data_IF_266124502543
#
_entry.id   IF_266124502543
#
_cell.length_a   1.000
_cell.length_b   1.000
_cell.length_c   1.000
_cell.angle_alpha   90.00
_cell.angle_beta   90.00
_cell.angle_gamma   90.00
#
_symmetry.space_group_name_H-M   'P 1'
#
loop_
_entity.id
_entity.type
_entity.pdbx_description
1 polymer ?
#
# COMPACT_ATOMS: atom_id res chain seq x y z
N UNK A 1 9.74 30.38 6.16
CA UNK A 1 8.35 30.09 6.29
C UNK A 1 8.40 28.29 6.14
N UNK A 2 9.14 27.83 4.67
CA UNK A 2 9.25 26.77 4.34
C UNK A 2 10.24 26.17 5.34
N UNK A 3 10.85 26.26 5.81
CA UNK A 3 12.22 25.15 6.81
C UNK A 3 11.10 24.92 8.39
N UNK A 4 10.45 25.91 8.36
CA UNK A 4 9.37 25.98 9.95
C UNK A 4 8.63 24.80 9.81
N UNK A 5 8.02 24.36 8.39
CA UNK A 5 7.42 23.42 8.09
C UNK A 5 7.95 22.13 8.00
N UNK A 6 8.93 21.85 7.33
CA UNK A 6 9.61 20.94 7.10
C UNK A 6 9.94 19.69 8.41
N UNK A 7 10.22 20.61 9.40
CA UNK A 7 10.72 20.38 10.28
C UNK A 7 9.68 19.81 11.71
N UNK A 8 8.31 20.39 11.20
CA UNK A 8 6.97 20.51 11.91
C UNK A 8 7.00 18.80 12.27
N UNK A 9 6.77 17.91 13.00
CA UNK A 9 6.43 16.22 13.64
C UNK A 9 5.19 16.26 12.92
N UNK A 10 4.59 17.39 11.88
CA UNK A 10 3.43 16.91 11.36
C UNK A 10 3.76 16.16 9.64
N UNK A 11 4.87 16.80 9.53
CA UNK A 11 6.04 16.52 7.81
C UNK A 11 6.52 15.52 8.60
N UNK A 12 5.38 14.62 7.94
CA UNK A 12 6.17 12.86 8.50
C UNK A 12 5.91 11.75 7.52
N UNK A 13 6.82 10.59 7.17
CA UNK A 13 6.80 10.15 6.35
C UNK A 13 5.30 8.88 6.17
N UNK A 14 5.27 8.20 7.83
CA UNK A 14 3.93 7.93 7.50
C UNK A 14 2.82 8.29 6.94
N UNK A 15 2.43 9.65 8.03
CA UNK A 15 1.28 10.66 7.21
C UNK A 15 1.28 10.92 5.99
N UNK A 16 2.53 11.26 5.27
CA UNK A 16 2.15 11.46 3.95
C UNK A 16 1.45 10.04 2.92
N UNK A 17 2.69 8.78 3.61
CA UNK A 17 2.85 7.63 2.39
C UNK A 17 1.35 6.79 2.83
N UNK A 18 0.65 7.52 3.93
CA UNK A 18 -0.31 6.71 4.38
C UNK A 18 -1.41 7.47 3.65
N UNK A 19 -1.53 8.43 3.92
CA UNK A 19 -2.68 9.29 2.77
C UNK A 19 -2.66 9.10 1.26
N UNK A 20 -1.14 8.37 1.01
CA UNK A 20 -1.24 8.16 -0.73
C UNK A 20 -1.70 7.13 -0.76
N UNK A 21 -1.42 5.82 0.29
CA UNK A 21 -1.83 4.74 0.22
C UNK A 21 -3.97 4.76 -0.08
N UNK A 22 -3.73 6.00 0.90
CA UNK A 22 -5.86 5.61 0.92
C UNK A 22 -6.17 6.10 -0.51
N UNK A 23 -5.70 7.24 -1.12
CA UNK A 23 -5.72 7.86 -1.82
C UNK A 23 -6.01 6.88 -3.20
N UNK A 24 -4.91 6.03 -3.50
CA UNK A 24 -4.31 5.39 -4.63
C UNK A 24 -5.40 4.11 -4.17
N UNK A 25 -5.51 3.23 -3.70
CA UNK A 25 -6.21 2.26 -2.78
C UNK A 25 -7.73 2.45 -3.30
N UNK A 26 -8.16 3.90 -2.92
CA UNK A 26 -9.57 4.59 -3.16
C UNK A 26 -9.54 4.74 -4.84
N UNK A 27 -8.54 4.97 -5.30
CA UNK A 27 -8.59 5.28 -6.61
C UNK A 27 -8.54 3.99 -7.53
N UNK A 28 -7.52 3.02 -6.83
CA UNK A 28 -7.72 1.71 -8.07
C UNK A 28 -9.04 0.79 -7.63
N UNK A 29 -9.60 1.21 -6.85
CA UNK A 29 -10.77 0.20 -6.29
C UNK A 29 -12.06 1.28 -6.98
N UNK A 30 -11.93 2.31 -7.20
CA UNK A 30 -12.76 2.86 -8.04
C UNK A 30 -12.76 2.92 -9.78
N UNK A 31 -11.92 2.73 -10.03
CA UNK A 31 -11.21 2.78 -11.04
C UNK A 31 -10.52 1.99 -11.45
N UNK A 32 -10.65 0.80 -11.06
CA UNK A 32 -9.37 -0.96 -11.50
C UNK A 32 -8.90 -0.83 -13.10
N UNK A 33 -7.84 -0.87 -13.05
CA UNK A 33 -6.85 -1.24 -14.26
C UNK A 33 -7.59 -2.31 -15.35
N UNK A 34 -7.89 -1.67 -16.46
CA UNK A 34 -8.73 -2.71 -17.48
C UNK A 34 -8.02 -3.95 -17.60
N UNK A 35 -6.56 -3.19 -17.94
CA UNK A 35 -5.70 -4.47 -18.75
C UNK A 35 -4.09 -4.46 -18.18
N UNK A 36 -3.63 -5.62 -18.60
CA UNK A 36 -2.30 -6.25 -18.12
C UNK A 36 -1.51 -4.76 -19.17
N UNK A 37 -1.82 -3.89 -19.68
CA UNK A 37 -0.89 -2.93 -20.74
C UNK A 37 -1.68 -1.60 -19.55
N UNK A 38 -2.23 -1.57 -19.14
CA UNK A 38 -2.70 -0.08 -18.07
C UNK A 38 -1.30 0.54 -18.01
N UNK A 39 -1.67 2.03 -17.64
CA UNK A 39 -0.10 2.99 -17.36
C UNK A 39 -0.07 2.41 -16.01
N UNK A 40 -0.71 2.01 -14.89
CA UNK A 40 -1.51 2.23 -13.62
C UNK A 40 -1.56 0.83 -13.05
N UNK A 41 -1.36 0.45 -11.98
CA UNK A 41 -1.72 -0.78 -11.10
C UNK A 41 -0.90 -1.50 -10.08
N UNK A 42 -0.87 -2.21 -9.49
CA UNK A 42 -0.29 -3.39 -9.09
C UNK A 42 0.55 -4.34 -9.99
N UNK A 43 2.06 -4.37 -10.39
CA UNK A 43 3.11 -5.06 -10.64
C UNK A 43 3.76 -5.83 -10.13
N UNK A 44 3.83 -6.90 -10.56
CA UNK A 44 4.27 -8.02 -9.72
C UNK A 44 4.53 -9.40 -11.54
N UNK A 45 5.74 -10.45 -10.94
CA UNK A 45 5.52 -11.57 -12.02
C UNK A 45 4.67 -12.28 -11.77
N UNK A 46 3.96 -12.52 -10.94
CA UNK A 46 2.66 -13.13 -10.98
C UNK A 46 1.63 -12.50 -11.47
N UNK A 47 1.23 -11.27 -10.91
CA UNK A 47 -0.09 -10.33 -11.27
C UNK A 47 0.36 -10.42 -12.88
N UNK A 48 1.15 -10.40 -13.46
CA UNK A 48 1.30 -9.89 -15.28
C UNK A 48 0.96 -11.10 -15.79
N UNK A 49 1.11 -11.82 -15.30
CA UNK A 49 1.35 -13.48 -16.28
C UNK A 49 -0.32 -13.69 -17.19
N UNK A 50 -1.51 -13.47 -16.46
CA UNK A 50 -2.71 -13.25 -17.02
C UNK A 50 -3.79 -12.43 -17.08
N UNK A 51 -4.85 -12.21 -17.27
CA UNK A 51 -5.78 -10.89 -17.38
C UNK A 51 -6.63 -11.28 -15.59
N UNK A 52 -6.73 -12.49 -15.38
CA UNK A 52 -7.56 -12.16 -13.78
C UNK A 52 -6.86 -12.52 -12.93
N UNK A 53 -5.68 -12.85 -13.25
CA UNK A 53 -4.44 -12.59 -11.86
C UNK A 53 -4.30 -10.78 -12.07
N UNK A 54 -4.32 -10.15 -12.80
CA UNK A 54 -4.36 -9.25 -13.01
C UNK A 54 -4.88 -8.40 -11.93
N UNK A 55 -6.78 -8.43 -12.28
CA UNK A 55 -7.55 -7.99 -11.99
C UNK A 55 -7.50 -8.57 -10.38
N UNK A 56 -7.19 -9.69 -10.40
CA UNK A 56 -7.08 -10.53 -8.78
C UNK A 56 -6.28 -9.08 -8.13
N UNK A 57 -5.24 -9.21 -8.21
CA UNK A 57 -4.21 -8.23 -7.74
C UNK A 57 -4.03 -7.46 -7.38
N UNK A 58 -5.24 -6.23 -8.56
CA UNK A 58 -4.76 -5.28 -8.20
C UNK A 58 -6.60 -5.07 -7.19
N UNK A 59 -7.30 -5.80 -7.26
CA UNK A 59 -8.52 -5.67 -6.02
C UNK A 59 -7.99 -5.86 -4.71
N UNK A 60 -6.78 -6.98 -4.40
CA UNK A 60 -6.71 -7.35 -3.16
C UNK A 60 -5.07 -6.33 -2.50
N UNK A 61 -4.62 -5.60 -4.02
CA UNK A 61 -3.34 -4.84 -3.40
C UNK A 61 -4.29 -3.14 -3.33
N UNK A 62 -5.56 -2.79 -3.75
CA UNK A 62 -5.95 -2.08 -4.14
C UNK A 62 -7.09 -1.55 -2.13
N UNK A 63 -7.30 -2.95 -1.59
CA UNK A 63 -7.86 -2.96 -0.29
C UNK A 63 -7.15 -3.30 1.08
N UNK A 64 -5.56 -3.57 0.89
CA UNK A 64 -4.73 -3.94 1.17
C UNK A 64 -4.27 -2.78 1.61
N UNK A 65 -3.73 -1.94 0.51
CA UNK A 65 -3.30 -0.57 0.48
C UNK A 65 -4.40 0.63 1.46
N UNK A 66 -5.39 0.67 1.32
CA UNK A 66 -6.75 1.30 1.97
C UNK A 66 -6.13 1.26 3.45
N UNK A 67 -6.49 -0.39 4.30
CA UNK A 67 -6.11 -0.62 5.48
C UNK A 67 -4.84 -0.05 5.94
N UNK A 68 -3.56 -0.07 5.13
CA UNK A 68 -2.72 0.21 5.28
C UNK A 68 -1.92 1.51 5.76
N UNK A 69 -2.63 1.90 4.72
CA UNK A 69 -2.73 3.49 4.90
C UNK A 69 -3.46 4.22 5.77
N UNK A 70 -4.54 3.86 6.19
CA UNK A 70 -5.33 4.47 7.27
C UNK A 70 -4.42 3.61 8.76
N UNK A 71 -4.14 2.93 8.79
CA UNK A 71 -2.77 2.40 9.93
C UNK A 71 -1.33 3.19 9.86
N UNK A 72 -1.00 3.68 8.80
CA UNK A 72 -0.12 4.65 8.73
C UNK A 72 -0.39 6.06 9.42
N UNK A 73 -1.46 6.53 8.83
CA UNK A 73 -2.00 7.97 9.17
C UNK A 73 -2.01 7.88 10.64
N UNK A 74 -2.85 7.00 11.32
CA UNK A 74 -2.77 6.74 12.29
C UNK A 74 -1.46 6.68 13.46
N UNK A 75 -0.39 6.03 12.95
CA UNK A 75 0.90 6.21 13.04
C UNK A 75 1.51 7.32 13.26
N UNK A 76 1.35 8.28 12.22
CA UNK A 76 2.10 9.30 11.83
C UNK A 76 1.60 10.62 12.58
N UNK A 77 -0.71 10.59 12.82
CA UNK A 77 -0.84 11.46 13.76
C UNK A 77 -0.24 10.92 15.16
N UNK A 78 -0.05 9.72 15.73
CA UNK A 78 0.17 9.56 17.40
C UNK A 78 1.61 10.20 17.37
N UNK A 79 2.73 9.86 16.70
CA UNK A 79 4.30 10.17 16.75
C UNK A 79 4.20 11.74 16.06
N UNK A 80 3.04 12.45 15.83
CA UNK A 80 3.43 14.15 15.53
C UNK A 80 2.82 14.34 17.05
N UNK A 81 1.87 13.87 17.57
CA UNK A 81 1.77 13.94 19.06
C UNK A 81 2.46 13.62 20.39
N UNK A 82 3.13 12.90 20.18
CA UNK A 82 3.80 12.38 20.97
C UNK A 82 5.63 12.88 21.33
N UNK A 83 6.20 13.19 19.58
CA UNK A 83 6.97 13.90 19.35
C UNK A 83 7.08 15.49 19.39
N UNK A 84 7.80 15.95 19.95
CA UNK A 84 8.18 17.67 19.73
C UNK A 84 9.13 17.82 18.91
N UNK A 85 9.88 17.26 18.38
CA UNK A 85 10.78 17.55 17.71
C UNK A 85 11.05 15.87 15.95
N UNK A 86 11.43 16.31 15.40
CA UNK A 86 11.79 14.91 14.45
C UNK A 86 13.75 14.29 14.87
N UNK A 87 13.36 13.64 16.10
CA UNK A 87 14.54 12.68 16.54
C UNK A 87 14.55 11.55 15.72
N UNK A 88 16.08 11.06 15.88
CA UNK A 88 15.93 9.71 15.55
C UNK A 88 15.21 8.79 15.72
N UNK A 89 14.86 8.36 16.77
CA UNK A 89 13.96 7.46 16.65
C UNK A 89 11.97 7.93 15.87
N UNK A 90 12.17 9.21 16.36
CA UNK A 90 10.87 9.72 15.27
C UNK A 90 10.80 9.26 14.04
N UNK A 91 11.79 9.53 13.45
CA UNK A 91 12.44 8.95 11.71
C UNK A 91 12.49 7.56 11.49
N UNK A 92 12.78 6.93 12.51
CA UNK A 92 12.69 5.21 12.53
C UNK A 92 11.49 4.57 13.04
N UNK A 93 10.58 5.35 13.33
CA UNK A 93 8.89 4.67 13.79
C UNK A 93 8.33 5.29 12.56
N UNK A 94 8.57 6.52 12.10
CA UNK A 94 7.62 6.49 10.59
C UNK A 94 8.00 6.21 9.36
N UNK A 95 9.24 6.00 9.24
CA UNK A 95 10.00 5.53 7.76
C UNK A 95 9.83 4.35 7.93
N UNK A 96 10.28 2.94 9.30
CA UNK A 96 10.19 2.29 9.26
C UNK A 96 9.23 1.51 9.19
N UNK A 97 7.79 2.04 9.92
CA UNK A 97 6.60 1.45 9.36
C UNK A 97 5.87 1.22 7.96
N UNK A 98 6.53 2.65 7.38
CA UNK A 98 6.16 2.89 5.82
C UNK A 98 6.88 1.99 5.05
N UNK A 99 7.70 1.64 5.18
CA UNK A 99 8.98 0.50 4.67
C UNK A 99 8.00 -1.27 5.05
N UNK A 100 7.93 -0.70 6.09
CA UNK A 100 7.23 -2.63 6.31
C UNK A 100 5.69 -2.61 6.13
N UNK A 101 4.99 -1.16 6.19
CA UNK A 101 3.29 -1.07 5.13
C UNK A 101 3.94 -1.44 3.45
N UNK A 102 4.61 -1.01 2.95
CA UNK A 102 4.94 -1.53 1.43
C UNK A 102 4.93 -2.91 1.40
N UNK A 103 6.29 -3.65 2.41
CA UNK A 103 6.45 -5.02 2.11
C UNK A 103 4.91 -6.09 2.58
N UNK A 104 4.73 -5.34 3.30
CA UNK A 104 3.22 -6.26 3.78
C UNK A 104 2.44 -5.98 2.82
N UNK A 105 1.78 -4.67 1.82
CA UNK A 105 1.01 -5.36 0.97
C UNK A 105 2.05 -6.17 -0.32
N UNK A 106 2.99 -5.66 -0.79
CA UNK A 106 3.57 -6.77 -1.84
C UNK A 106 3.61 -8.26 -1.60
N UNK A 107 3.61 -8.66 -0.20
CA UNK A 107 4.29 -10.29 0.33
C UNK A 107 2.39 -10.46 0.39
N UNK A 108 1.63 -9.78 1.16
CA UNK A 108 0.06 -10.32 1.39
C UNK A 108 -0.64 -10.13 -0.42
N UNK A 109 0.04 -9.69 -1.20
CA UNK A 109 -1.05 -9.47 -2.67
C UNK A 109 -0.05 -10.78 -3.41
N UNK A 110 1.54 -10.96 -2.87
CA UNK A 110 1.97 -12.49 -3.97
C UNK A 110 1.45 -13.35 -3.04
N UNK A 111 0.91 -13.49 -1.63
CA UNK A 111 0.81 -14.53 -0.73
C UNK A 111 -0.48 -14.77 -1.67
N UNK A 112 -1.49 -14.21 -1.60
CA UNK A 112 -2.98 -14.51 -2.22
C UNK A 112 -2.57 -14.91 -3.59
N UNK A 113 -1.94 -14.71 -4.28
CA UNK A 113 -2.07 -14.91 -5.91
C UNK A 113 -1.25 -16.20 -5.87
N UNK A 114 -0.39 -16.72 -4.77
CA UNK A 114 -0.07 -17.76 -4.96
C UNK A 114 -0.91 -18.97 -4.51
N UNK A 115 -1.75 -18.78 -3.19
CA UNK A 115 -2.89 -19.38 -3.28
C UNK A 115 -3.99 -19.29 -3.57
N UNK A 116 -4.44 -18.81 -4.34
CA UNK A 116 -5.39 -18.79 -5.36
C UNK A 116 -5.16 -18.81 -6.88
N UNK A 117 -3.88 -18.89 -7.26
CA UNK A 117 -3.79 -19.58 -8.80
C UNK A 117 -2.51 -20.63 -8.78
N UNK A 118 -2.83 -21.47 -9.71
CA UNK A 118 -1.77 -22.69 -10.12
C UNK A 118 -0.29 -21.96 -10.88
N UNK A 119 -0.12 -22.46 -11.00
CA UNK A 119 1.42 -22.24 -12.17
C UNK A 119 1.25 -21.73 -13.10
N UNK A 120 0.06 -22.32 -14.09
CA UNK A 120 -0.13 -21.96 -15.06
C UNK A 120 -1.07 -20.64 -14.84
N UNK A 121 -0.88 -20.40 -14.18
CA UNK A 121 -2.12 -18.95 -13.51
C UNK A 121 -3.85 -19.54 -14.11
N UNK A 122 -4.12 -20.66 -14.10
CA UNK A 122 -5.54 -21.36 -13.51
C UNK A 122 -6.12 -21.13 -12.37
N UNK A 123 -7.06 -20.43 -11.83
CA UNK A 123 -7.49 -21.02 -10.59
C UNK A 123 -7.91 -22.01 -9.74
N UNK A 124 -7.19 -21.92 -8.66
CA UNK A 124 -7.65 -23.05 -7.97
C UNK A 124 -8.70 -22.74 -6.94
N UNK A 125 -9.05 -21.63 -6.29
CA UNK A 125 -9.99 -21.32 -5.57
C UNK A 125 -11.42 -20.14 -6.20
N UNK A 126 -12.64 -20.51 -5.87
CA UNK A 126 -13.52 -19.63 -6.46
C UNK A 126 -13.56 -18.43 -6.15
N UNK A 127 -13.80 -17.32 -6.66
CA UNK A 127 -13.07 -15.79 -6.11
C UNK A 127 -14.37 -15.90 -4.30
N UNK A 128 -13.42 -15.12 -3.74
CA UNK A 128 -14.43 -14.72 -2.50
C UNK A 128 -14.84 -13.31 -2.93
N UNK A 129 -16.28 -13.87 -2.55
CA UNK A 129 -17.58 -12.48 -2.70
C UNK A 129 -17.22 -11.42 -2.20
#
# INVERSE_FOLDING_TARGET
>A
MITSFVHSTYCNAALFGGLLFVIMGYLIARFPPKSVNAWYGYRSFLSTRNQEMWEAANKDAALVSKKVGFVLMLIGICCALIFERQSDWFMYITVGTLVAGVLYIVGDTEWMLSNEFDEEGKRRVPPKL
#
